data_IF_776295075727
#
_entry.id   IF_776295075727
#
_cell.length_a   1.000
_cell.length_b   1.000
_cell.length_c   1.000
_cell.angle_alpha   90.00
_cell.angle_beta   90.00
_cell.angle_gamma   90.00
#
_symmetry.space_group_name_H-M   'P 1'
#
loop_
_entity.id
_entity.type
_entity.pdbx_description
1 polymer ?
#
# COMPACT_ATOMS: atom_id res chain seq x y z
N UNK A 1 -1.58 33.66 -40.63
CA UNK A 1 -1.36 32.29 -40.16
C UNK A 1 -1.97 32.22 -39.30
N UNK A 2 -2.88 31.61 -39.10
CA UNK A 2 -3.76 31.38 -38.25
C UNK A 2 -4.40 30.38 -37.81
N UNK A 3 -3.82 29.35 -36.89
CA UNK A 3 -4.44 27.90 -36.88
C UNK A 3 -5.34 27.83 -35.57
N UNK A 4 -6.97 27.51 -35.95
CA UNK A 4 -7.80 27.16 -35.28
C UNK A 4 -8.10 25.88 -35.02
N UNK A 5 -7.46 25.23 -33.87
CA UNK A 5 -8.00 24.56 -32.93
C UNK A 5 -8.94 23.83 -32.72
N UNK A 6 -9.63 23.48 -33.66
CA UNK A 6 -11.29 22.33 -33.31
C UNK A 6 -10.96 21.77 -31.80
N UNK A 7 -11.63 22.29 -31.09
CA UNK A 7 -11.20 21.82 -29.91
C UNK A 7 -12.87 20.62 -30.01
N UNK A 8 -12.16 19.00 -30.16
CA UNK A 8 -12.96 18.21 -30.04
C UNK A 8 -14.30 18.24 -29.23
N UNK A 9 -15.04 18.35 -29.28
CA UNK A 9 -16.70 18.27 -29.09
C UNK A 9 -16.51 16.81 -28.28
N UNK A 10 -16.09 16.32 -27.11
CA UNK A 10 -16.20 15.52 -25.88
C UNK A 10 -17.56 15.35 -25.88
N UNK A 11 -17.87 14.23 -26.87
CA UNK A 11 -19.45 13.36 -26.82
C UNK A 11 -19.61 13.15 -25.33
N UNK A 12 -20.58 14.10 -24.64
CA UNK A 12 -20.94 13.24 -23.37
C UNK A 12 -20.92 11.89 -23.16
N UNK A 13 -20.19 10.89 -22.14
CA UNK A 13 -20.97 9.82 -22.02
C UNK A 13 -21.81 9.44 -21.65
N UNK A 14 -22.67 8.23 -22.31
CA UNK A 14 -23.82 8.08 -22.48
C UNK A 14 -24.02 7.34 -21.18
N UNK A 15 -25.57 8.19 -20.64
CA UNK A 15 -25.85 7.33 -19.35
C UNK A 15 -26.28 6.15 -19.77
N UNK A 16 -25.34 4.96 -18.71
CA UNK A 16 -25.90 3.84 -18.67
C UNK A 16 -27.52 3.32 -18.50
N UNK A 17 -27.79 3.18 -19.40
CA UNK A 17 -29.85 2.11 -19.32
C UNK A 17 -29.50 1.63 -18.10
N UNK A 18 -30.48 1.81 -16.89
CA UNK A 18 -30.82 1.09 -16.05
C UNK A 18 -30.52 -0.26 -15.35
N UNK A 19 -30.80 -1.01 -16.91
CA UNK A 19 -30.39 -2.36 -16.48
C UNK A 19 -28.60 -2.62 -16.89
N UNK A 20 -28.15 -1.91 -17.34
CA UNK A 20 -26.73 -1.84 -17.23
C UNK A 20 -25.70 -1.24 -16.23
N UNK A 21 -26.17 -0.75 -15.53
CA UNK A 21 -26.04 -0.33 -14.04
C UNK A 21 -25.98 -1.24 -13.43
N UNK A 22 -27.33 -2.11 -13.36
CA UNK A 22 -27.83 -3.34 -12.39
C UNK A 22 -27.03 -4.49 -13.01
N UNK A 23 -26.57 -4.74 -13.98
CA UNK A 23 -25.94 -5.57 -14.69
C UNK A 23 -23.96 -5.53 -13.77
N UNK A 24 -23.66 -3.82 -13.70
CA UNK A 24 -22.30 -3.54 -13.48
C UNK A 24 -22.16 -3.94 -11.73
N UNK A 25 -23.17 -3.57 -11.28
CA UNK A 25 -23.87 -3.95 -9.85
C UNK A 25 -23.72 -5.16 -9.68
N UNK A 26 -24.19 -6.34 -10.09
CA UNK A 26 -24.31 -7.38 -10.14
C UNK A 26 -22.90 -8.26 -10.13
N UNK A 27 -22.35 -7.64 -11.26
CA UNK A 27 -20.85 -8.25 -11.88
C UNK A 27 -19.92 -7.95 -10.80
N UNK A 28 -20.13 -6.78 -9.97
CA UNK A 28 -19.05 -6.33 -9.18
C UNK A 28 -19.71 -7.36 -7.83
N UNK A 29 -20.55 -7.51 -7.75
CA UNK A 29 -20.72 -8.39 -6.68
C UNK A 29 -20.35 -10.04 -6.27
N UNK A 30 -19.11 -10.17 -7.94
CA UNK A 30 -19.07 -11.89 -8.16
C UNK A 30 -17.37 -11.95 -8.19
N UNK A 31 -16.89 -11.09 -7.54
CA UNK A 31 -15.31 -11.20 -7.22
C UNK A 31 -14.85 -11.88 -5.99
N UNK A 32 -15.85 -12.64 -5.57
CA UNK A 32 -15.69 -12.91 -4.02
C UNK A 32 -14.45 -14.00 -4.15
N UNK A 33 -13.48 -14.47 -5.22
CA UNK A 33 -12.10 -15.56 -5.20
C UNK A 33 -11.36 -14.01 -5.52
N UNK A 34 -10.97 -12.95 -5.79
CA UNK A 34 -10.00 -12.30 -6.35
C UNK A 34 -10.77 -10.93 -6.49
N UNK A 35 -10.17 -10.61 -5.10
CA UNK A 35 -10.81 -9.04 -4.60
C UNK A 35 -10.99 -8.78 -3.27
N UNK A 36 -10.35 -7.76 -2.42
CA UNK A 36 -10.89 -7.58 -1.15
C UNK A 36 -12.23 -7.04 -0.82
N UNK A 37 -12.46 -8.36 0.03
CA UNK A 37 -14.02 -7.64 0.71
C UNK A 37 -14.32 -6.75 1.36
N UNK A 38 -15.64 -6.12 1.27
CA UNK A 38 -16.11 -4.99 1.18
C UNK A 38 -16.03 -4.58 2.83
N UNK A 39 -15.37 -5.83 3.69
CA UNK A 39 -15.42 -5.44 4.91
C UNK A 39 -13.60 -5.00 4.84
N UNK A 40 -12.64 -5.27 3.82
CA UNK A 40 -11.90 -4.34 3.94
C UNK A 40 -10.84 -3.16 4.59
N UNK A 41 -10.41 -2.94 5.19
CA UNK A 41 -9.50 -2.13 6.31
C UNK A 41 -8.39 -1.49 6.01
N UNK A 42 -8.01 0.01 5.24
CA UNK A 42 -6.87 0.39 5.24
C UNK A 42 -5.92 0.22 6.82
N UNK A 43 -5.05 -0.93 6.80
CA UNK A 43 -3.77 -0.11 7.65
C UNK A 43 -2.88 0.09 7.24
N UNK A 44 -2.12 1.17 8.33
CA UNK A 44 -1.00 1.83 7.72
C UNK A 44 0.11 1.55 8.78
N UNK A 45 1.39 2.20 8.80
CA UNK A 45 2.77 1.93 9.32
C UNK A 45 3.98 3.00 8.63
N UNK A 46 4.06 4.03 10.02
CA UNK A 46 4.95 4.98 9.40
C UNK A 46 6.50 4.72 10.19
N UNK A 47 7.59 3.97 10.14
CA UNK A 47 8.35 3.35 10.64
C UNK A 47 9.93 3.85 10.90
N UNK A 48 10.46 4.00 11.82
CA UNK A 48 11.76 4.54 11.46
C UNK A 48 12.71 4.04 10.99
N UNK A 49 13.82 4.45 10.58
CA UNK A 49 15.40 3.43 10.46
C UNK A 49 15.57 2.57 11.44
N UNK A 50 15.01 2.69 12.79
CA UNK A 50 15.68 1.99 14.22
C UNK A 50 14.87 1.05 14.53
N UNK A 51 13.84 0.97 14.02
CA UNK A 51 12.44 0.10 13.89
C UNK A 51 11.41 0.30 14.60
N UNK A 52 11.14 1.72 15.14
CA UNK A 52 10.24 2.50 15.59
C UNK A 52 8.68 2.51 15.26
N UNK A 53 7.98 1.95 15.43
CA UNK A 53 6.67 2.80 15.02
C UNK A 53 6.48 4.58 15.73
N UNK A 54 6.36 4.88 14.26
CA UNK A 54 6.43 6.84 14.63
C UNK A 54 5.06 7.12 15.04
N UNK A 55 3.89 6.18 13.79
CA UNK A 55 2.42 6.55 13.66
C UNK A 55 1.86 5.47 13.01
N UNK A 56 0.68 4.83 13.23
CA UNK A 56 0.28 3.81 12.67
C UNK A 56 -1.80 4.19 12.85
N UNK A 57 -2.25 2.94 12.12
CA UNK A 57 -3.87 2.90 11.81
C UNK A 57 -3.69 1.10 11.79
N UNK A 58 -3.97 0.87 13.27
CA UNK A 58 -4.41 -0.81 13.16
C UNK A 58 -2.92 -1.20 13.36
N UNK A 59 -1.84 -0.51 13.35
CA UNK A 59 -0.57 -1.12 13.70
C UNK A 59 -0.17 -1.20 15.22
N UNK A 60 0.11 -2.26 15.65
CA UNK A 60 0.26 -2.62 17.19
C UNK A 60 1.44 -2.13 17.55
N UNK A 61 2.91 -3.10 16.73
CA UNK A 61 4.12 -2.43 17.21
C UNK A 61 4.97 -2.48 15.50
N UNK A 62 6.40 -1.72 15.53
CA UNK A 62 7.53 -2.64 14.75
C UNK A 62 8.53 -2.39 15.51
N UNK A 63 9.60 -3.61 14.93
CA UNK A 63 11.01 -3.77 15.41
C UNK A 63 11.77 -4.32 14.30
N UNK A 64 12.54 -3.61 14.32
CA UNK A 64 14.30 -3.66 13.82
C UNK A 64 14.71 -5.31 14.35
N UNK A 65 14.68 -6.36 12.91
CA UNK A 65 15.26 -7.56 13.42
C UNK A 65 17.10 -7.95 12.89
N UNK A 66 16.89 -6.83 11.72
CA UNK A 66 18.38 -7.34 11.21
C UNK A 66 18.25 -5.85 10.71
N UNK A 67 20.17 -5.46 10.13
CA UNK A 67 20.23 -4.18 9.03
C UNK A 67 19.21 -4.37 8.16
N UNK A 68 18.38 -3.59 7.94
CA UNK A 68 17.62 -3.52 6.83
C UNK A 68 16.40 -4.62 6.63
N UNK A 69 16.03 -4.86 7.67
CA UNK A 69 15.04 -6.01 8.31
C UNK A 69 13.93 -5.98 9.41
N UNK A 70 12.85 -5.99 8.59
CA UNK A 70 11.83 -5.32 10.00
C UNK A 70 11.09 -6.20 10.22
N UNK A 71 9.83 -5.86 11.16
CA UNK A 71 8.67 -6.67 11.53
C UNK A 71 8.19 -5.46 11.89
N UNK A 72 6.79 -5.67 10.77
CA UNK A 72 5.39 -4.97 11.46
C UNK A 72 4.29 -5.68 12.40
N UNK A 73 3.71 -5.30 13.28
CA UNK A 73 2.26 -5.81 13.54
C UNK A 73 1.43 -5.24 13.92
N UNK A 74 0.48 -6.08 13.49
CA UNK A 74 -0.87 -5.25 13.42
C UNK A 74 -1.97 -5.75 14.17
N UNK A 75 -2.73 -5.00 14.82
CA UNK A 75 -4.08 -5.79 15.40
C UNK A 75 -5.18 -6.59 14.96
N UNK A 76 -4.80 -7.01 13.66
CA UNK A 76 -5.82 -7.74 12.86
C UNK A 76 -4.90 -8.95 12.02
N UNK A 77 -5.04 -9.83 11.95
CA UNK A 77 -4.98 -10.62 10.66
C UNK A 77 -4.89 -10.12 9.04
N UNK A 78 -3.62 -10.60 8.76
CA UNK A 78 -3.25 -9.51 7.53
C UNK A 78 -2.58 -11.04 6.12
N UNK A 79 -2.85 -12.19 6.47
CA UNK A 79 -2.49 -13.78 5.92
C UNK A 79 -3.04 -13.15 4.23
N UNK A 80 -4.25 -12.34 4.19
CA UNK A 80 -5.02 -12.15 2.95
C UNK A 80 -4.43 -11.07 2.12
N UNK A 81 -4.22 -9.93 2.90
CA UNK A 81 -3.68 -8.97 2.48
C UNK A 81 -2.83 -8.58 1.72
N UNK A 82 -2.77 -7.15 0.84
CA UNK A 82 -1.87 -7.07 -0.22
C UNK A 82 -1.16 -5.33 0.61
N UNK A 83 -0.02 -5.52 0.39
CA UNK A 83 1.07 -4.76 1.13
C UNK A 83 1.31 -3.53 0.32
N UNK A 84 2.09 -2.49 0.45
CA UNK A 84 2.29 -1.73 -0.40
C UNK A 84 3.29 -0.87 0.59
N UNK A 85 4.46 -1.03 0.30
CA UNK A 85 5.76 -0.26 1.22
C UNK A 85 6.70 0.60 -0.10
N UNK A 86 6.90 2.04 0.65
CA UNK A 86 7.69 2.96 0.40
C UNK A 86 8.42 3.19 1.06
N UNK A 87 10.21 3.60 0.46
CA UNK A 87 11.01 3.85 1.32
C UNK A 87 10.75 5.51 1.76
N UNK A 88 10.96 6.16 2.58
CA UNK A 88 10.17 7.33 3.23
C UNK A 88 10.47 7.72 4.24
N UNK A 89 10.75 9.19 4.55
CA UNK A 89 11.29 9.83 5.96
C UNK A 89 9.77 9.45 6.48
N UNK A 90 10.13 9.44 8.24
CA UNK A 90 8.60 9.64 8.97
C UNK A 90 8.60 11.59 9.53
N UNK A 91 9.29 12.32 9.21
CA UNK A 91 9.05 13.49 8.89
C UNK A 91 8.15 14.38 7.79
N UNK A 92 8.00 15.46 7.44
CA UNK A 92 7.68 16.14 7.14
C UNK A 92 8.55 17.13 5.71
N UNK A 93 9.80 17.02 5.92
CA UNK A 93 10.97 17.98 5.53
C UNK A 93 12.19 16.50 5.02
N UNK A 94 13.00 17.31 4.29
CA UNK A 94 13.98 16.39 3.66
C UNK A 94 13.85 15.26 2.52
N UNK A 95 14.03 14.64 2.25
CA UNK A 95 14.09 12.95 1.23
C UNK A 95 14.91 11.96 1.92
N UNK A 96 14.08 11.19 1.73
CA UNK A 96 14.72 9.66 2.54
C UNK A 96 15.72 9.10 1.32
N UNK A 97 16.92 9.07 1.62
CA UNK A 97 18.03 8.18 0.99
C UNK A 97 17.55 7.63 -0.32
N UNK A 98 17.91 7.08 -1.44
CA UNK A 98 17.66 6.49 -2.07
C UNK A 98 17.47 5.27 -2.10
N UNK A 99 16.80 4.05 -2.30
CA UNK A 99 16.68 2.51 -1.83
C UNK A 99 15.55 1.74 -2.35
N UNK A 100 15.74 0.19 -1.95
CA UNK A 100 14.15 -0.28 -2.76
C UNK A 100 14.01 -0.90 -1.25
N UNK A 101 12.37 -1.35 -1.14
CA UNK A 101 11.58 -2.10 -0.52
C UNK A 101 11.12 -3.39 -0.65
N UNK A 102 10.85 -4.45 -0.33
CA UNK A 102 10.12 -5.67 -0.24
C UNK A 102 9.52 -5.91 0.67
N UNK A 103 8.02 -6.06 0.51
CA UNK A 103 7.12 -6.52 1.68
C UNK A 103 6.38 -7.55 1.77
N UNK A 104 6.29 -8.16 2.46
CA UNK A 104 5.51 -9.32 2.41
C UNK A 104 4.84 -10.20 3.81
N UNK A 105 4.03 -11.05 3.85
CA UNK A 105 3.27 -11.21 5.14
C UNK A 105 4.55 -12.03 6.01
N UNK A 106 4.30 -12.26 6.91
CA UNK A 106 4.97 -13.09 7.94
C UNK A 106 4.72 -14.40 7.99
N UNK A 107 5.76 -15.17 7.50
CA UNK A 107 5.43 -16.83 7.98
C UNK A 107 5.42 -16.98 9.42
N UNK A 108 4.04 -17.91 9.62
CA UNK A 108 3.98 -17.88 10.56
C UNK A 108 3.43 -16.77 11.78
N UNK A 109 3.34 -15.84 11.28
CA UNK A 109 2.42 -15.07 12.44
C UNK A 109 1.46 -14.07 11.61
N UNK A 110 0.30 -14.56 11.51
CA UNK A 110 -0.77 -14.13 10.81
C UNK A 110 -0.88 -12.29 10.86
N UNK A 111 -0.73 -11.97 12.05
CA UNK A 111 -1.36 -10.77 11.73
C UNK A 111 0.48 -9.72 11.73
N UNK A 112 1.51 -10.33 11.05
CA UNK A 112 2.26 -9.14 11.17
C UNK A 112 3.19 -8.99 9.69
N UNK A 113 3.72 -8.47 9.12
CA UNK A 113 4.16 -8.37 7.72
C UNK A 113 5.39 -7.98 7.97
N UNK A 114 6.86 -8.79 7.61
CA UNK A 114 8.07 -8.83 7.00
C UNK A 114 8.27 -7.34 5.90
N UNK A 115 9.50 -6.71 6.51
CA UNK A 115 9.52 -5.51 5.23
C UNK A 115 11.36 -5.70 5.22
N UNK A 116 11.64 -5.82 4.32
CA UNK A 116 13.31 -5.93 3.85
C UNK A 116 13.50 -4.24 2.98
N UNK A 117 14.40 -3.54 3.34
CA UNK A 117 15.30 -2.08 2.86
C UNK A 117 16.02 -2.50 2.18
N UNK A 118 16.67 -1.50 1.09
CA UNK A 118 18.14 -2.03 0.04
C UNK A 118 18.51 -0.57 0.42
N UNK A 119 19.86 -0.07 -0.19
CA UNK A 119 20.18 0.59 -0.50
C UNK A 119 20.37 0.54 -2.34
N UNK A 120 20.40 1.59 -2.86
CA UNK A 120 20.50 1.74 -4.31
C UNK A 120 21.54 0.52 -5.01
N UNK A 121 22.65 0.04 -4.44
CA UNK A 121 23.67 -0.99 -4.78
C UNK A 121 22.87 -2.52 -4.51
N UNK A 122 21.71 -2.53 -3.75
CA UNK A 122 21.00 -3.62 -3.28
C UNK A 122 21.34 -4.15 -1.86
N UNK A 123 21.96 -3.61 -1.21
CA UNK A 123 22.72 -4.19 -0.32
C UNK A 123 21.83 -3.73 0.73
N UNK A 124 21.34 -4.56 2.12
CA UNK A 124 20.36 -4.22 3.19
C UNK A 124 20.86 -3.25 3.83
N UNK A 125 20.07 -2.27 4.24
CA UNK A 125 20.62 -0.96 4.65
C UNK A 125 19.02 -0.77 5.55
N UNK A 126 19.35 -0.22 6.81
CA UNK A 126 17.92 0.58 7.43
C UNK A 126 17.40 1.84 6.95
N UNK A 127 16.60 2.02 6.72
CA UNK A 127 15.98 3.05 5.93
C UNK A 127 14.45 3.04 6.79
N UNK A 128 13.89 4.27 7.08
CA UNK A 128 12.98 5.06 7.06
C UNK A 128 11.24 4.24 6.17
N UNK A 129 10.33 3.98 6.53
CA UNK A 129 9.43 3.64 5.23
C UNK A 129 7.83 3.75 6.08
N UNK A 130 7.24 3.65 4.95
CA UNK A 130 5.79 4.05 5.11
C UNK A 130 4.98 2.73 4.40
N UNK A 131 4.16 1.95 5.19
CA UNK A 131 3.88 0.58 4.80
C UNK A 131 2.19 0.60 4.63
N UNK A 132 1.51 0.63 3.90
CA UNK A 132 0.08 0.58 3.90
C UNK A 132 -0.20 -1.52 3.49
N UNK A 133 -1.32 -1.55 3.96
CA UNK A 133 -1.58 -2.76 4.13
C UNK A 133 -3.16 -2.63 3.67
N UNK A 134 -3.92 -3.16 3.13
CA UNK A 134 -5.24 -3.58 2.39
C UNK A 134 -5.47 -4.47 2.86
N UNK A 135 -6.38 -5.34 4.02
CA UNK A 135 -7.08 -6.16 4.93
C UNK A 135 -8.42 -6.63 4.71
#
# INVERSE_FOLDING_TARGET
MSSAHARSRWAAQPAPEDEATARADAEHTNCAGVGMPLTARVLFAVVNADGDLVRGLGAATANRLRTGMYQVVFDQDVTGASCVGTVGLTGSTGLAPAGQIAVAGRTGIPNAVFVTTFDSAGAHADRPFHLAVLA
#
